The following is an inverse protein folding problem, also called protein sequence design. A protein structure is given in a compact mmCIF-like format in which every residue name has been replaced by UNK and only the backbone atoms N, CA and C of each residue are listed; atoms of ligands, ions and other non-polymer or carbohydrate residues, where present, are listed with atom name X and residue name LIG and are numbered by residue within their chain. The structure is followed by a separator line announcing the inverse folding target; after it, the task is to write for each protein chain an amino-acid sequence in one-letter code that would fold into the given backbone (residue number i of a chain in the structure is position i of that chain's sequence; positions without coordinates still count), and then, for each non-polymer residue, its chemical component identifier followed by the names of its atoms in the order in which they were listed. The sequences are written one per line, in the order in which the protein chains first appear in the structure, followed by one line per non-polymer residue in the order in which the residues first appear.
data_IF_140475752238
#
_entry.id   IF_140475752238
#
_cell.length_a   1.000
_cell.length_b   1.000
_cell.length_c   1.000
_cell.angle_alpha   90.00
_cell.angle_beta   90.00
_cell.angle_gamma   90.00
#
_symmetry.space_group_name_H-M   'P 1'
#
loop_
_entity.id
_entity.type
_entity.pdbx_description
1 polymer ?
#
# COMPACT_ATOMS: atom_id res chain seq x y z
N UNK A 1 -7.81 -6.92 5.20
CA UNK A 1 -7.12 -5.70 4.97
C UNK A 1 -7.39 -5.85 3.71
N UNK A 2 -6.12 -6.92 2.70
CA UNK A 2 -6.25 -6.75 1.02
C UNK A 2 -7.25 -6.69 0.45
N UNK A 3 -8.05 -7.90 1.07
CA UNK A 3 -9.45 -7.80 0.35
C UNK A 3 -10.75 -6.80 0.51
N UNK A 4 -10.81 -5.53 1.31
CA UNK A 4 -11.23 -4.58 1.88
C UNK A 4 -10.75 -3.64 0.26
N UNK A 5 -9.35 -3.79 0.34
CA UNK A 5 -8.67 -2.50 -0.99
C UNK A 5 -9.31 -3.39 -2.41
N UNK A 6 -9.63 -4.55 -2.45
CA UNK A 6 -10.02 -4.83 -3.66
C UNK A 6 -11.08 -4.75 -3.77
N UNK A 7 -11.97 -4.70 -2.87
CA UNK A 7 -13.45 -4.36 -3.00
C UNK A 7 -13.79 -2.78 -3.28
N UNK A 8 -12.71 -1.89 -2.53
CA UNK A 8 -13.11 -0.79 -3.00
C UNK A 8 -12.55 -0.08 -4.35
N UNK A 9 -11.53 -0.98 -4.81
CA UNK A 9 -10.40 -0.48 -6.17
C UNK A 9 -11.47 -1.30 -7.07
N UNK A 10 -12.34 -2.12 -7.22
CA UNK A 10 -13.74 -2.56 -8.10
C UNK A 10 -14.54 -1.44 -8.51
N UNK A 11 -14.84 0.04 -7.36
CA UNK A 11 -15.02 0.74 -8.35
C UNK A 11 -14.77 1.34 -8.59
N UNK A 12 -13.47 1.36 -8.98
CA UNK A 12 -12.56 1.90 -10.05
C UNK A 12 -12.25 1.82 -11.51
N UNK A 13 -12.74 0.95 -11.77
CA UNK A 13 -12.20 0.18 -13.17
C UNK A 13 -11.60 1.02 -14.13
N UNK A 14 -11.43 2.34 -14.37
CA UNK A 14 -10.35 2.62 -14.93
C UNK A 14 -9.03 2.75 -14.11
N UNK A 15 -8.93 3.03 -13.23
CA UNK A 15 -7.49 2.85 -12.37
C UNK A 15 -6.72 1.39 -12.25
N UNK A 16 -5.21 1.19 -12.77
CA UNK A 16 -4.64 0.45 -12.44
C UNK A 16 -4.22 0.42 -10.99
N UNK A 17 -3.90 -0.44 -10.61
CA UNK A 17 -3.25 -0.60 -8.98
C UNK A 17 -2.26 -1.55 -8.86
N UNK A 18 -1.49 -1.38 -7.82
CA UNK A 18 -0.01 -2.31 -7.60
C UNK A 18 -0.46 -2.62 -5.44
N UNK A 19 -0.73 -3.51 -5.32
CA UNK A 19 -0.59 -3.50 -3.44
C UNK A 19 0.72 -4.12 -3.32
N UNK A 20 1.06 -3.86 -2.07
CA UNK A 20 2.32 -4.26 -1.26
C UNK A 20 1.85 -4.98 0.11
N UNK A 21 1.81 -5.72 0.48
CA UNK A 21 1.68 -6.14 2.17
C UNK A 21 3.31 -6.62 2.26
N UNK A 22 3.72 -5.78 3.17
CA UNK A 22 4.73 -6.48 4.49
C UNK A 22 4.67 -6.49 5.75
N UNK A 23 4.88 -7.57 6.25
CA UNK A 23 4.83 -7.99 7.30
C UNK A 23 6.03 -8.20 8.05
N UNK A 24 5.90 -7.12 8.74
CA UNK A 24 7.18 -6.76 10.20
C UNK A 24 7.40 -8.18 11.55
N UNK A 25 8.01 -8.66 11.31
CA UNK A 25 7.90 -9.42 12.80
C UNK A 25 9.62 -9.34 13.63
N UNK A 26 9.67 -8.62 14.78
CA UNK A 26 10.82 -8.58 15.48
C UNK A 26 10.38 -9.31 16.78
N UNK A 27 11.84 -9.68 17.34
CA UNK A 27 12.08 -9.55 18.78
C UNK A 27 13.16 -8.64 19.22
N UNK A 28 13.46 -7.81 19.94
CA UNK A 28 14.36 -7.03 20.29
C UNK A 28 14.38 -6.83 22.23
N UNK A 29 15.87 -7.69 22.33
CA UNK A 29 15.61 -7.66 24.05
C UNK A 29 17.14 -6.14 24.55
N UNK A 30 16.94 -5.30 25.34
CA UNK A 30 17.91 -4.40 25.74
C UNK A 30 17.95 -4.73 26.71
N UNK A 31 19.65 -4.58 27.17
CA UNK A 31 20.40 -5.32 28.33
C UNK A 31 20.86 -4.04 28.98
N UNK A 32 20.89 -3.79 30.12
CA UNK A 32 21.51 -2.60 31.35
C UNK A 32 22.70 -3.63 31.88
N UNK A 33 24.04 -3.52 31.68
CA UNK A 33 24.89 -4.19 31.48
C UNK A 33 24.68 -5.47 31.57
N UNK A 34 25.00 -6.69 32.28
CA UNK A 34 24.46 -8.42 31.91
C UNK A 34 23.21 -8.37 32.64
N UNK A 35 21.96 -7.47 33.32
CA UNK A 35 20.77 -7.49 33.35
C UNK A 35 19.67 -7.17 32.15
N UNK A 36 18.61 -8.27 31.75
CA UNK A 36 17.77 -8.01 30.80
C UNK A 36 16.78 -7.09 31.55
N UNK A 37 16.92 -5.97 30.92
CA UNK A 37 15.80 -4.80 31.28
C UNK A 37 14.31 -4.78 30.46
N UNK A 38 14.42 -4.83 29.55
CA UNK A 38 13.07 -5.19 28.54
C UNK A 38 14.06 -6.18 27.49
N UNK A 39 12.16 -6.91 26.87
CA UNK A 39 11.86 -7.46 26.04
C UNK A 39 10.58 -7.03 24.88
N UNK A 40 11.12 -6.69 23.67
CA UNK A 40 10.12 -6.28 23.06
C UNK A 40 9.56 -6.83 22.01
N UNK A 41 8.63 -7.41 21.81
CA UNK A 41 8.59 -8.38 20.25
C UNK A 41 7.20 -7.34 19.62
N UNK A 42 7.26 -7.35 18.02
CA UNK A 42 6.14 -7.01 17.50
C UNK A 42 5.61 -7.51 15.93
N UNK A 43 4.98 -6.91 16.18
CA UNK A 43 4.33 -8.32 14.64
C UNK A 43 3.42 -6.82 14.03
N UNK A 44 3.88 -6.45 13.27
CA UNK A 44 2.95 -5.43 12.18
C UNK A 44 3.03 -5.52 10.69
N UNK A 45 1.68 -5.42 10.37
CA UNK A 45 1.21 -4.96 8.34
C UNK A 45 1.49 -3.78 8.23
N UNK A 46 2.01 -3.71 6.96
CA UNK A 46 2.21 -2.40 6.65
C UNK A 46 1.80 -3.19 5.28
N UNK A 47 0.68 -2.02 4.64
CA UNK A 47 -0.44 -1.82 3.28
C UNK A 47 0.38 -0.40 2.68
N UNK A 48 1.15 -0.92 1.51
CA UNK A 48 1.00 0.14 0.50
C UNK A 48 0.59 -0.12 -0.72
N UNK A 49 -0.62 1.22 -1.31
CA UNK A 49 -1.34 0.74 -2.68
C UNK A 49 -0.49 2.15 -3.47
N UNK A 50 -0.08 1.70 -4.62
CA UNK A 50 0.13 2.41 -5.79
C UNK A 50 -0.78 2.37 -6.72
N UNK A 51 -1.53 3.62 -7.40
CA UNK A 51 -2.85 4.00 -7.86
C UNK A 51 -2.16 4.66 -9.21
N UNK A 52 -2.29 3.87 -10.58
CA UNK A 52 -1.82 4.85 -11.74
C UNK A 52 -3.32 5.16 -13.11
N UNK A 53 -3.17 6.61 -13.11
CA UNK A 53 -4.42 7.07 -13.75
C UNK A 53 -3.76 7.58 -15.21
N UNK A 54 -4.08 7.09 -15.96
CA UNK A 54 -3.69 7.59 -17.52
C UNK A 54 -4.95 8.47 -17.97
N UNK A 55 -4.22 9.82 -18.25
CA UNK A 55 -4.81 11.19 -18.88
C UNK A 55 -4.22 11.69 -19.46
N UNK A 56 -4.46 12.23 -21.01
CA UNK A 56 -4.09 12.90 -22.17
C UNK A 56 -2.91 12.15 -23.02
N UNK A 57 -2.51 10.92 -22.74
CA UNK A 57 -1.20 10.30 -22.96
C UNK A 57 0.02 10.32 -22.35
N UNK A 58 -0.65 10.51 -20.74
CA UNK A 58 0.52 10.78 -19.89
C UNK A 58 0.32 9.46 -18.46
N UNK A 59 0.67 9.18 -17.92
CA UNK A 59 0.59 8.17 -17.00
C UNK A 59 0.49 8.58 -15.02
N UNK A 60 -0.19 9.14 -14.78
CA UNK A 60 0.03 9.62 -13.46
C UNK A 60 0.30 8.49 -12.68
N UNK A 61 0.67 8.69 -11.28
CA UNK A 61 1.14 7.96 -10.26
C UNK A 61 1.00 8.23 -8.98
N UNK A 62 0.38 7.60 -7.95
CA UNK A 62 0.38 8.02 -6.53
C UNK A 62 0.56 7.16 -5.50
N UNK A 63 0.99 7.35 -4.72
CA UNK A 63 1.55 6.35 -3.43
C UNK A 63 1.35 6.75 -1.96
N UNK A 64 0.59 5.66 -1.51
CA UNK A 64 0.20 5.79 -0.02
C UNK A 64 0.14 4.93 0.97
N UNK A 65 0.19 4.77 2.26
CA UNK A 65 0.00 3.91 2.94
C UNK A 65 -1.42 3.65 3.66
N UNK A 66 -2.12 2.51 3.62
CA UNK A 66 -3.15 2.30 4.48
C UNK A 66 -2.81 1.53 5.51
N UNK A 67 -3.55 2.04 6.45
CA UNK A 67 -3.19 1.34 8.39
C UNK A 67 -4.44 0.03 8.02
N UNK A 68 -3.49 -0.31 9.13
CA UNK A 68 -4.06 -2.21 9.06
C UNK A 68 -5.50 -2.19 9.54
N UNK A 69 -5.74 -1.03 10.66
CA UNK A 69 -7.15 -0.94 11.28
C UNK A 69 -7.92 0.12 10.89
N UNK A 70 -7.53 0.87 9.20
CA UNK A 70 -8.17 1.43 8.50
C UNK A 70 -9.63 1.07 8.31
N UNK A 71 -11.37 1.62 8.42
CA UNK A 71 -12.33 1.36 8.48
C UNK A 71 -12.43 1.53 6.72
N UNK A 72 -13.31 0.82 6.22
CA UNK A 72 -13.80 1.06 4.88
C UNK A 72 -14.06 2.47 3.84
N UNK A 73 -14.66 3.56 4.98
CA UNK A 73 -14.94 4.64 4.75
C UNK A 73 -13.50 5.59 4.67
N UNK A 74 -12.52 5.26 5.45
CA UNK A 74 -11.32 5.72 5.66
C UNK A 74 -10.05 5.20 4.05
N UNK A 75 -10.49 3.87 4.07
CA UNK A 75 -10.14 3.26 2.67
C UNK A 75 -10.31 4.05 1.34
N UNK A 76 -11.74 4.08 1.29
CA UNK A 76 -12.35 5.03 0.18
C UNK A 76 -11.89 6.42 0.04
N UNK A 77 -11.75 6.94 0.87
CA UNK A 77 -11.02 8.15 1.11
C UNK A 77 -9.94 8.24 0.75
N UNK A 78 -9.06 7.46 1.21
CA UNK A 78 -7.71 7.50 0.61
C UNK A 78 -7.56 7.00 -0.72
N UNK A 79 -8.10 6.02 -1.42
CA UNK A 79 -8.06 5.75 -2.28
C UNK A 79 -8.60 6.63 -3.76
N UNK A 80 -9.42 7.41 -2.77
CA UNK A 80 -10.25 8.85 -3.88
C UNK A 80 -9.38 9.67 -3.74
N UNK A 81 -8.51 10.16 -2.98
CA UNK A 81 -7.10 11.03 -2.67
C UNK A 81 -6.42 10.85 -3.56
N UNK A 82 -6.03 9.61 -3.73
CA UNK A 82 -4.64 8.77 -4.36
C UNK A 82 -5.35 9.58 -5.96
N UNK A 83 -6.40 8.78 -6.30
CA UNK A 83 -6.89 8.74 -7.83
C UNK A 83 -6.86 10.14 -8.04
N UNK A 84 -7.36 11.06 -7.73
CA UNK A 84 -7.05 12.33 -7.75
C UNK A 84 -5.59 12.90 -7.48
N UNK A 85 -4.97 12.66 -6.60
CA UNK A 85 -3.26 13.23 -6.93
C UNK A 85 -2.59 12.38 -8.10
N UNK A 86 -2.83 11.38 -8.53
CA UNK A 86 -2.77 10.82 -9.82
C UNK A 86 -2.86 11.27 -10.99
N UNK A 87 -4.63 11.23 -11.06
CA UNK A 87 -4.83 12.49 -12.33
C UNK A 87 -3.97 14.09 -12.60
N UNK A 88 -3.61 14.29 -11.61
CA UNK A 88 -2.47 15.68 -11.22
C UNK A 88 -1.18 15.09 -11.78
N UNK A 89 -0.63 14.27 -11.86
CA UNK A 89 0.64 13.70 -11.68
C UNK A 89 0.88 13.41 -13.49
N UNK A 90 1.46 14.23 -14.20
CA UNK A 90 2.05 14.25 -15.59
C UNK A 90 3.19 13.19 -16.30
N UNK A 91 3.49 12.02 -15.25
CA UNK A 91 4.90 11.50 -16.20
C UNK A 91 4.84 10.61 -17.19
N UNK A 92 5.58 10.33 -18.33
CA UNK A 92 5.63 9.55 -18.82
C UNK A 92 5.19 8.01 -18.99
N UNK A 93 4.92 7.30 -20.13
CA UNK A 93 3.52 6.31 -20.45
C UNK A 93 4.91 5.25 -19.76
N UNK A 94 4.22 4.15 -18.65
CA UNK A 94 4.79 2.90 -18.59
C UNK A 94 3.50 2.06 -18.61
N UNK A 95 4.41 0.95 -19.35
CA UNK A 95 3.39 -0.44 -18.76
C UNK A 95 3.86 -1.03 -17.49
N UNK A 96 2.48 -1.50 -16.89
CA UNK A 96 2.84 -1.90 -15.69
C UNK A 96 3.25 -3.47 -15.80
N UNK A 97 4.15 -4.19 -14.34
CA UNK A 97 4.18 -5.89 -15.03
C UNK A 97 3.34 -6.26 -14.54
N UNK A 98 3.23 -7.51 -15.38
CA UNK A 98 2.13 -8.47 -15.42
C UNK A 98 2.11 -9.10 -14.61
N UNK A 99 0.75 -9.58 -13.77
CA UNK A 99 0.82 -10.51 -12.27
C UNK A 99 1.49 -11.49 -12.50
N UNK A 100 2.91 -11.93 -11.91
CA UNK A 100 3.50 -13.07 -12.14
C UNK A 100 3.33 -13.41 -10.65
N UNK A 101 2.65 -15.19 -11.34
CA UNK A 101 2.52 -15.68 -9.91
C UNK A 101 4.06 -15.97 -9.42
N UNK A 102 3.83 -15.54 -8.63
CA UNK A 102 5.20 -16.31 -7.32
C UNK A 102 5.03 -17.41 -7.31
N UNK A 103 5.68 -18.32 -8.04
CA UNK A 103 6.13 -20.14 -7.41
C UNK A 103 6.38 -20.34 -6.07
N UNK A 104 5.85 -19.99 -5.15
CA UNK A 104 6.42 -20.60 -3.88
C UNK A 104 6.52 -22.08 -3.36
#
# INVERSE_FOLDING_TARGET
MIELIKKVLATYPQVEWTINEESVSSYELFFVRRLLQMNRAKDVKHYRLSVYVEQAGFKGTADFAIHPGAKEEEVKRLIEEGVYAASLAKNKTFLLPSPKKLKL
#
